data_IF_317300169294
#
_entry.id   IF_317300169294
#
_cell.length_a   1.000
_cell.length_b   1.000
_cell.length_c   1.000
_cell.angle_alpha   90.00
_cell.angle_beta   90.00
_cell.angle_gamma   90.00
#
_symmetry.space_group_name_H-M   'P 1'
#
loop_
_entity.id
_entity.type
_entity.pdbx_description
1 polymer ?
#
# COMPACT_ATOMS: atom_id res chain seq x y z
N UNK A 1 -43.88 64.71 15.23
CA UNK A 1 -44.61 64.08 16.65
C UNK A 1 -44.82 62.61 16.09
N UNK A 2 -43.59 61.84 15.71
CA UNK A 2 -43.72 60.23 15.10
C UNK A 2 -42.39 60.08 15.94
N UNK A 3 -42.41 58.55 16.70
CA UNK A 3 -41.09 57.93 17.80
C UNK A 3 -40.73 56.86 16.37
N UNK A 4 -39.53 57.32 16.19
CA UNK A 4 -38.24 55.96 15.69
C UNK A 4 -37.67 55.67 16.51
N UNK A 5 -37.95 54.14 16.90
CA UNK A 5 -36.90 53.66 18.01
C UNK A 5 -35.33 53.48 17.27
N UNK A 6 -34.64 53.87 17.89
CA UNK A 6 -33.08 53.16 17.48
C UNK A 6 -32.95 52.04 18.07
N UNK A 7 -32.76 51.47 16.49
CA UNK A 7 -32.07 50.12 16.40
C UNK A 7 -30.88 49.97 17.70
N UNK A 8 -30.26 49.51 18.07
CA UNK A 8 -29.27 48.66 19.13
C UNK A 8 -28.72 48.22 17.75
N UNK A 9 -27.13 48.32 17.21
CA UNK A 9 -26.00 46.99 16.33
C UNK A 9 -25.70 46.19 17.33
N UNK A 10 -26.04 44.85 16.16
CA UNK A 10 -25.18 43.90 17.30
C UNK A 10 -23.82 43.94 16.86
N UNK A 11 -23.08 44.53 17.92
CA UNK A 11 -21.53 44.26 17.66
C UNK A 11 -21.08 44.25 19.40
N UNK A 12 -20.62 42.45 19.86
CA UNK A 12 -20.14 42.16 20.82
C UNK A 12 -20.18 40.68 21.02
N UNK A 13 -19.90 39.80 19.95
CA UNK A 13 -19.68 38.15 19.73
C UNK A 13 -18.48 38.00 19.85
N UNK A 14 -16.96 38.23 20.38
CA UNK A 14 -16.18 37.68 20.63
C UNK A 14 -15.07 38.28 22.11
N UNK A 15 -15.89 37.35 22.78
CA UNK A 15 -14.87 36.50 23.98
C UNK A 15 -14.39 35.67 23.83
N UNK A 16 -12.95 35.62 23.43
CA UNK A 16 -12.55 34.86 23.86
C UNK A 16 -12.47 34.08 25.20
N UNK A 17 -12.96 32.87 24.89
CA UNK A 17 -12.68 31.90 26.69
C UNK A 17 -11.32 30.98 26.39
N UNK A 18 -10.61 31.41 27.43
CA UNK A 18 -9.56 30.46 27.54
C UNK A 18 -10.08 29.04 28.50
N UNK A 19 -9.06 28.41 27.56
CA UNK A 19 -10.08 26.71 28.42
C UNK A 19 -8.94 26.78 29.73
N UNK A 20 -10.02 25.92 30.97
CA UNK A 20 -9.10 25.65 32.35
C UNK A 20 -9.00 24.35 31.74
N UNK A 21 -7.78 24.23 32.30
CA UNK A 21 -7.28 22.61 32.53
C UNK A 21 -7.38 21.97 33.59
N UNK A 22 -8.20 21.08 33.87
CA UNK A 22 -8.55 20.41 35.03
C UNK A 22 -7.68 18.87 34.88
N UNK A 23 -6.78 19.12 35.94
CA UNK A 23 -5.91 17.87 36.06
C UNK A 23 -6.50 17.06 36.60
N UNK A 24 -7.18 15.74 36.03
CA UNK A 24 -7.60 14.61 36.44
C UNK A 24 -7.57 13.76 37.82
N UNK A 25 -6.86 14.35 38.94
CA UNK A 25 -6.44 14.01 40.54
C UNK A 25 -7.84 13.15 40.63
N UNK A 26 -8.77 13.35 40.36
CA UNK A 26 -9.60 12.34 41.42
C UNK A 26 -10.23 11.57 40.88
N UNK A 27 -10.20 10.45 39.31
CA UNK A 27 -10.11 9.85 39.03
C UNK A 27 -9.36 8.50 39.78
N UNK A 28 -7.74 8.88 39.63
CA UNK A 28 -7.08 8.20 40.24
C UNK A 28 -6.56 7.64 41.29
N UNK A 29 -7.07 8.60 42.18
CA UNK A 29 -7.40 8.65 43.97
C UNK A 29 -8.11 7.78 43.76
N UNK A 30 -9.74 7.75 43.16
CA UNK A 30 -10.57 6.81 43.50
C UNK A 30 -10.43 5.16 42.96
N UNK A 31 -9.32 5.24 41.87
CA UNK A 31 -9.49 3.67 41.29
C UNK A 31 -7.76 2.84 42.23
N UNK A 32 -7.25 3.97 42.93
CA UNK A 32 -6.55 3.29 44.01
C UNK A 32 -7.00 2.88 45.10
N UNK A 33 -7.72 3.68 45.77
CA UNK A 33 -8.55 3.22 46.96
C UNK A 33 -9.36 1.81 46.44
N UNK A 34 -10.28 1.64 45.84
CA UNK A 34 -10.99 0.93 45.03
C UNK A 34 -10.29 -0.54 44.43
N UNK A 35 -8.54 -0.70 44.69
CA UNK A 35 -8.25 -1.99 43.74
C UNK A 35 -8.16 -2.97 43.97
N UNK A 36 -9.13 -3.41 45.43
CA UNK A 36 -8.96 -4.78 45.46
C UNK A 36 -10.57 -4.94 45.62
N UNK A 37 -11.79 -4.24 45.12
CA UNK A 37 -12.95 -5.02 45.55
C UNK A 37 -13.26 -4.68 44.10
N UNK A 38 -13.74 -5.96 43.71
CA UNK A 38 -14.84 -6.60 42.35
C UNK A 38 -15.77 -5.77 42.37
N UNK A 39 -16.36 -4.70 41.92
CA UNK A 39 -17.46 -4.26 42.31
C UNK A 39 -17.78 -3.59 40.71
N UNK A 40 -18.48 -4.56 39.67
CA UNK A 40 -18.71 -4.64 38.16
C UNK A 40 -20.24 -3.53 38.49
N UNK A 41 -20.12 -2.51 37.98
CA UNK A 41 -21.39 -1.69 37.99
C UNK A 41 -22.61 -1.63 37.04
N UNK A 42 -23.44 -1.85 37.31
CA UNK A 42 -25.00 -2.37 36.46
C UNK A 42 -25.43 -0.89 36.44
N UNK A 43 -26.07 -0.41 35.51
CA UNK A 43 -26.57 1.07 35.51
C UNK A 43 -27.86 0.96 36.33
N UNK A 44 -28.48 0.34 37.17
CA UNK A 44 -29.89 0.61 38.02
C UNK A 44 -29.26 -0.03 39.04
N UNK A 45 -28.00 -0.38 39.71
CA UNK A 45 -28.11 -1.63 41.37
C UNK A 45 -27.08 -2.27 41.64
N UNK A 46 -26.40 -1.81 42.74
CA UNK A 46 -25.35 -2.77 43.18
C UNK A 46 -25.68 -4.12 43.51
N UNK A 47 -25.35 -5.34 42.63
CA UNK A 47 -25.43 -6.74 43.17
C UNK A 47 -24.15 -7.30 43.43
N UNK A 48 -23.92 -8.42 44.00
CA UNK A 48 -22.81 -9.09 44.51
C UNK A 48 -22.93 -10.05 43.60
N UNK A 49 -24.06 -10.79 42.43
CA UNK A 49 -24.04 -11.50 42.46
C UNK A 49 -24.81 -11.66 40.49
N UNK A 50 -24.42 -12.18 39.57
CA UNK A 50 -24.42 -11.42 38.48
C UNK A 50 -25.31 -12.66 37.62
N UNK A 51 -26.26 -12.67 37.29
CA UNK A 51 -27.39 -12.95 36.43
C UNK A 51 -27.18 -12.75 35.04
N UNK A 52 -27.06 -13.15 34.07
CA UNK A 52 -26.95 -13.40 32.06
C UNK A 52 -28.54 -12.80 32.01
N UNK A 53 -29.16 -12.57 32.50
CA UNK A 53 -31.03 -12.62 32.32
C UNK A 53 -31.36 -11.07 32.03
N UNK A 54 -29.94 -10.41 33.03
CA UNK A 54 -30.41 -8.76 33.58
C UNK A 54 -29.54 -8.03 31.68
N UNK A 55 -29.48 -9.15 31.14
CA UNK A 55 -27.89 -7.88 30.18
C UNK A 55 -28.71 -7.73 28.55
N UNK A 56 -29.97 -8.01 28.95
CA UNK A 56 -31.14 -7.96 27.11
C UNK A 56 -30.42 -8.25 26.23
N UNK A 57 -29.01 -9.32 26.04
CA UNK A 57 -28.26 -8.84 25.29
C UNK A 57 -28.36 -10.01 24.08
N UNK A 58 -29.11 -11.21 24.56
CA UNK A 58 -29.85 -12.62 24.03
C UNK A 58 -31.02 -12.47 23.65
N UNK A 59 -31.96 -12.41 22.09
CA UNK A 59 -32.91 -12.62 21.76
C UNK A 59 -33.44 -13.91 22.64
N UNK A 60 -34.61 -13.64 23.35
CA UNK A 60 -35.33 -14.67 23.56
C UNK A 60 -35.98 -15.26 22.96
N UNK A 61 -36.67 -16.23 22.12
CA UNK A 61 -37.65 -16.61 21.25
C UNK A 61 -39.02 -16.76 21.75
N UNK A 62 -39.81 -15.78 21.34
CA UNK A 62 -41.05 -15.70 22.40
C UNK A 62 -42.12 -16.65 21.37
N UNK A 63 -42.86 -17.23 22.42
CA UNK A 63 -43.45 -18.36 21.58
C UNK A 63 -44.72 -18.45 20.57
N UNK A 64 -45.47 -17.10 20.55
CA UNK A 64 -46.88 -16.29 19.99
C UNK A 64 -45.86 -15.48 18.97
N UNK A 65 -45.40 -15.27 17.85
CA UNK A 65 -44.85 -14.68 16.97
C UNK A 65 -45.52 -15.48 15.67
N UNK A 66 -46.62 -15.12 14.14
CA UNK A 66 -46.95 -15.42 12.99
C UNK A 66 -45.92 -15.69 11.81
N UNK A 67 -45.72 -16.44 11.47
CA UNK A 67 -45.19 -16.48 10.18
C UNK A 67 -44.86 -15.15 9.35
N UNK A 68 -43.98 -14.76 9.15
CA UNK A 68 -43.85 -13.72 7.96
C UNK A 68 -43.27 -14.32 6.82
N UNK A 69 -43.64 -14.64 5.81
CA UNK A 69 -43.40 -14.78 4.13
C UNK A 69 -43.01 -13.50 3.90
N UNK A 70 -42.40 -13.58 3.03
CA UNK A 70 -41.44 -12.26 1.60
C UNK A 70 -42.94 -11.24 1.30
N UNK A 71 -42.97 -10.30 0.93
CA UNK A 71 -42.83 -9.40 0.13
C UNK A 71 -42.54 -8.17 0.01
N UNK A 72 -42.24 -7.58 -1.37
CA UNK A 72 -41.65 -6.28 -1.66
C UNK A 72 -42.34 -5.22 -1.20
N UNK A 73 -41.84 -3.84 -0.90
CA UNK A 73 -42.46 -2.59 -0.72
C UNK A 73 -41.49 -1.59 -0.49
N UNK A 74 -40.68 -1.16 -1.50
CA UNK A 74 -40.04 0.72 -1.62
C UNK A 74 -40.74 1.53 -0.86
N UNK A 75 -40.79 1.67 0.65
CA UNK A 75 -41.20 3.21 1.10
C UNK A 75 -40.35 3.94 1.34
N UNK A 76 -40.20 5.09 0.54
CA UNK A 76 -39.63 6.33 1.08
C UNK A 76 -39.62 7.13 2.49
N UNK A 77 -38.85 6.66 3.10
CA UNK A 77 -38.98 7.20 4.39
C UNK A 77 -38.53 9.03 4.14
N UNK A 78 -39.35 9.94 4.34
CA UNK A 78 -39.41 11.30 4.62
C UNK A 78 -38.61 11.59 6.15
N UNK A 79 -37.17 12.45 6.18
CA UNK A 79 -36.82 12.54 6.75
C UNK A 79 -37.10 14.01 7.89
N UNK A 80 -37.72 13.36 8.86
CA UNK A 80 -38.13 13.95 10.46
C UNK A 80 -36.95 14.44 11.01
N UNK A 81 -36.09 15.41 11.06
CA UNK A 81 -34.92 15.96 12.08
C UNK A 81 -35.91 16.59 13.42
N UNK A 82 -35.55 15.20 14.22
CA UNK A 82 -35.74 15.83 15.77
C UNK A 82 -34.46 15.88 16.31
N UNK A 83 -34.00 16.85 16.61
CA UNK A 83 -32.73 16.80 17.40
C UNK A 83 -33.07 16.83 18.72
N UNK A 84 -32.96 15.46 19.47
CA UNK A 84 -32.44 15.33 21.05
C UNK A 84 -30.78 15.22 21.08
N UNK A 85 -30.35 16.02 21.81
CA UNK A 85 -29.19 15.80 22.50
C UNK A 85 -28.78 14.92 23.09
N UNK A 86 -27.93 13.58 22.21
CA UNK A 86 -27.72 12.57 22.61
C UNK A 86 -26.47 12.83 24.18
N UNK A 87 -26.31 12.34 24.58
CA UNK A 87 -24.92 12.25 25.49
C UNK A 87 -24.35 11.03 24.80
N UNK A 88 -23.55 11.41 23.92
CA UNK A 88 -22.52 10.14 23.22
C UNK A 88 -21.81 9.44 24.82
N UNK A 89 -21.88 8.21 24.44
CA UNK A 89 -21.27 7.12 25.21
C UNK A 89 -19.81 6.99 24.68
N UNK A 90 -19.34 6.29 25.87
CA UNK A 90 -17.87 5.45 25.24
C UNK A 90 -17.78 5.26 24.03
N UNK A 91 -18.94 4.22 23.64
CA UNK A 91 -18.36 3.28 22.53
C UNK A 91 -18.67 4.57 21.23
N UNK A 92 -19.54 5.52 21.18
CA UNK A 92 -19.42 6.73 19.97
C UNK A 92 -18.32 6.85 20.13
N UNK A 93 -17.43 7.50 21.10
CA UNK A 93 -16.16 7.86 21.08
C UNK A 93 -15.07 7.23 20.02
N UNK A 94 -15.08 6.29 20.43
CA UNK A 94 -14.32 4.99 19.74
C UNK A 94 -14.53 5.19 17.93
N UNK A 95 -16.09 4.98 17.73
CA UNK A 95 -16.57 5.14 16.74
C UNK A 95 -15.95 6.10 15.66
N UNK A 96 -16.19 7.57 16.64
CA UNK A 96 -15.89 8.71 16.01
C UNK A 96 -14.11 9.06 15.86
N UNK A 97 -13.44 8.66 16.76
CA UNK A 97 -11.72 8.21 16.73
C UNK A 97 -11.90 7.67 15.40
N UNK A 98 -12.38 6.43 15.20
CA UNK A 98 -12.26 5.42 14.28
C UNK A 98 -12.65 6.47 12.75
N UNK A 99 -13.43 6.77 12.61
CA UNK A 99 -13.77 7.43 11.37
C UNK A 99 -13.19 8.88 11.27
N UNK A 100 -12.92 9.36 12.24
CA UNK A 100 -11.46 10.88 11.71
C UNK A 100 -10.04 10.01 11.42
N UNK A 101 -10.03 9.08 11.35
CA UNK A 101 -8.84 8.25 11.61
C UNK A 101 -8.40 7.65 10.25
N UNK A 102 -10.01 7.09 9.49
CA UNK A 102 -10.38 6.34 8.46
C UNK A 102 -9.55 7.50 7.44
N UNK A 103 -9.48 8.43 7.11
CA UNK A 103 -8.37 9.29 6.54
C UNK A 103 -7.55 10.07 6.83
N UNK A 104 -6.69 9.72 6.26
CA UNK A 104 -4.61 10.21 6.95
C UNK A 104 -4.72 11.55 7.00
N UNK A 105 -5.54 11.98 6.16
CA UNK A 105 -4.73 13.50 6.01
C UNK A 105 -5.61 14.05 7.58
N UNK A 106 -6.64 13.76 8.23
CA UNK A 106 -7.06 14.43 9.32
C UNK A 106 -5.82 14.08 10.24
N UNK A 107 -4.65 12.81 10.14
CA UNK A 107 -4.01 12.47 10.84
C UNK A 107 -2.68 13.30 10.55
N UNK A 108 -2.58 14.05 9.52
CA UNK A 108 -1.71 14.60 9.25
C UNK A 108 -1.85 16.04 9.89
N UNK A 109 -3.22 16.22 9.71
CA UNK A 109 -3.63 17.52 10.27
C UNK A 109 -3.15 17.65 11.61
N UNK A 110 -3.98 17.01 12.31
CA UNK A 110 -3.74 16.79 14.09
C UNK A 110 -2.25 16.90 14.44
N UNK A 111 -1.30 15.84 13.37
CA UNK A 111 -0.16 16.32 13.91
C UNK A 111 0.58 17.62 13.60
N UNK A 112 0.32 18.44 12.58
CA UNK A 112 0.71 19.59 12.25
C UNK A 112 0.01 20.86 13.60
N UNK A 113 -1.08 20.28 14.05
CA UNK A 113 -2.14 21.51 14.96
C UNK A 113 -1.33 20.88 16.17
N UNK A 114 -0.71 19.90 16.66
CA UNK A 114 -0.15 19.63 17.52
C UNK A 114 -0.82 19.07 18.37
N UNK A 115 -2.17 18.40 18.19
CA UNK A 115 -2.95 17.95 19.08
C UNK A 115 -3.09 16.35 18.90
N UNK A 116 -2.40 15.70 20.03
CA UNK A 116 -2.44 14.16 20.58
C UNK A 116 -4.02 13.59 21.04
N UNK A 117 -4.86 14.20 20.73
CA UNK A 117 -6.38 13.66 20.66
C UNK A 117 -6.30 11.99 19.96
N UNK A 118 -5.66 11.29 20.83
CA UNK A 118 -6.46 9.67 20.68
C UNK A 118 -4.82 8.48 20.25
N UNK A 119 -3.73 8.91 19.91
CA UNK A 119 -2.85 8.72 19.61
C UNK A 119 -1.72 7.74 20.98
N UNK A 120 -1.74 6.60 21.02
CA UNK A 120 -0.83 6.43 22.28
C UNK A 120 0.96 6.79 22.33
N UNK A 121 1.54 7.16 23.34
CA UNK A 121 2.72 7.72 22.90
C UNK A 121 3.54 6.62 22.13
N UNK A 122 3.80 5.19 22.59
CA UNK A 122 3.69 4.20 22.12
C UNK A 122 3.26 4.21 20.35
N UNK A 123 2.42 4.47 19.81
CA UNK A 123 2.34 4.73 18.49
C UNK A 123 3.14 5.93 18.43
N UNK A 124 3.02 7.12 18.30
CA UNK A 124 4.15 7.87 18.11
C UNK A 124 5.60 7.66 17.67
N UNK A 125 5.88 7.32 18.60
CA UNK A 125 7.43 6.58 18.56
C UNK A 125 7.55 5.67 17.57
N UNK A 126 7.17 4.57 17.59
CA UNK A 126 7.10 3.67 16.21
C UNK A 126 6.80 4.58 15.00
N UNK A 127 6.11 5.41 14.98
CA UNK A 127 5.65 6.07 13.59
C UNK A 127 6.97 6.81 14.01
N UNK A 128 7.91 7.34 14.39
CA UNK A 128 8.61 8.35 14.43
C UNK A 128 10.20 8.11 13.95
N UNK A 129 10.06 6.08 14.52
CA UNK A 129 11.13 5.05 13.83
C UNK A 129 10.55 4.97 12.46
N UNK A 130 9.76 4.79 12.09
CA UNK A 130 9.36 4.35 10.79
C UNK A 130 9.60 5.32 10.20
N UNK A 131 9.50 6.76 9.91
CA UNK A 131 9.46 8.11 9.26
C UNK A 131 10.52 8.42 9.15
N UNK A 132 11.87 8.15 9.95
CA UNK A 132 13.39 8.28 10.33
C UNK A 132 14.10 7.43 8.84
N UNK A 133 13.55 6.54 9.37
CA UNK A 133 14.11 5.44 8.01
C UNK A 133 13.71 5.91 6.85
N UNK A 134 12.51 6.07 6.41
CA UNK A 134 12.17 6.84 5.49
C UNK A 134 12.84 7.85 5.19
N UNK A 135 12.65 8.75 5.75
CA UNK A 135 13.87 10.26 5.64
C UNK A 135 15.32 10.08 5.68
N UNK A 136 15.80 8.93 5.89
CA UNK A 136 17.21 8.72 5.18
C UNK A 136 17.33 7.96 4.04
N UNK A 137 16.58 6.99 3.99
CA UNK A 137 16.73 6.55 2.49
C UNK A 137 16.60 7.02 1.44
N UNK A 138 15.55 8.17 1.69
CA UNK A 138 14.95 9.60 0.87
C UNK A 138 16.33 10.58 0.44
N UNK A 139 16.76 11.13 2.00
CA UNK A 139 17.93 11.93 2.04
C UNK A 139 19.18 11.77 1.55
N UNK A 140 19.30 10.13 1.58
CA UNK A 140 20.51 9.68 1.19
C UNK A 140 20.26 9.32 -0.98
N UNK A 141 19.17 9.38 -0.97
CA UNK A 141 19.18 8.87 -2.46
C UNK A 141 19.10 10.66 -3.40
N UNK A 142 18.20 11.61 -2.62
CA UNK A 142 18.81 12.99 -2.75
C UNK A 142 20.32 13.22 -2.85
N UNK A 143 20.82 13.06 -1.72
CA UNK A 143 22.33 13.45 -1.96
C UNK A 143 23.76 12.36 -3.07
N UNK A 144 23.27 11.46 -2.94
CA UNK A 144 23.36 10.67 -4.66
C UNK A 144 23.84 11.25 -5.42
N UNK A 145 22.33 11.52 -5.86
CA UNK A 145 21.43 12.08 -7.01
C UNK A 145 22.28 13.69 -7.38
N UNK A 146 22.24 14.82 -6.38
CA UNK A 146 22.39 16.28 -6.71
C UNK A 146 23.91 16.85 -6.58
N UNK A 147 24.48 15.52 -4.71
CA UNK A 147 25.56 15.85 -4.71
C UNK A 147 26.65 15.07 -5.41
N UNK A 148 26.27 13.71 -5.70
CA UNK A 148 26.85 13.04 -6.53
C UNK A 148 27.86 12.34 -5.42
N UNK A 149 28.74 11.07 -6.09
CA UNK A 149 29.70 10.31 -5.26
C UNK A 149 30.62 10.96 -4.60
N UNK A 150 31.21 12.23 -5.12
CA UNK A 150 32.15 12.71 -5.04
C UNK A 150 32.37 13.94 -3.58
N UNK A 151 30.93 14.26 -2.64
CA UNK A 151 30.36 14.95 -1.53
C UNK A 151 30.59 14.34 -0.41
N UNK A 152 31.07 12.93 -0.11
CA UNK A 152 31.86 12.19 1.04
C UNK A 152 33.24 13.15 0.65
N UNK A 153 33.25 14.22 1.80
CA UNK A 153 34.58 14.79 2.16
C UNK A 153 35.57 14.41 2.11
N UNK A 154 36.50 14.73 0.89
CA UNK A 154 37.82 14.91 1.08
C UNK A 154 38.44 15.80 2.27
N UNK A 155 38.55 14.54 3.35
CA UNK A 155 38.96 15.15 5.01
C UNK A 155 40.65 15.10 4.40
N UNK A 156 41.26 16.14 4.19
CA UNK A 156 42.61 16.39 4.21
C UNK A 156 43.26 15.89 5.82
N UNK A 157 43.85 14.75 5.61
CA UNK A 157 44.59 14.00 6.69
C UNK A 157 45.24 15.30 7.32
N UNK A 158 45.53 15.53 8.78
CA UNK A 158 46.13 16.37 9.22
C UNK A 158 45.66 17.55 9.72
N UNK A 159 44.77 18.00 10.04
CA UNK A 159 44.96 19.24 11.53
C UNK A 159 43.57 19.29 12.30
N UNK A 160 42.50 19.31 11.90
CA UNK A 160 41.12 19.18 12.66
C UNK A 160 40.83 18.51 13.31
N UNK A 161 41.07 17.19 13.75
CA UNK A 161 40.54 15.84 14.42
C UNK A 161 40.64 16.09 15.95
N UNK A 162 40.64 17.17 16.13
CA UNK A 162 41.03 17.59 17.82
C UNK A 162 40.01 17.71 19.10
N UNK A 163 38.67 18.56 18.24
CA UNK A 163 37.96 19.49 19.39
C UNK A 163 36.43 18.90 18.91
N UNK A 164 36.34 18.65 17.87
CA UNK A 164 34.74 17.41 17.76
C UNK A 164 34.76 16.02 18.01
N UNK A 165 35.34 15.33 18.71
CA UNK A 165 35.84 13.92 18.83
C UNK A 165 35.98 13.28 20.25
N UNK A 166 35.18 14.67 20.82
CA UNK A 166 35.43 14.10 22.49
C UNK A 166 34.03 14.31 23.18
N UNK A 167 33.15 14.68 22.36
CA UNK A 167 31.46 14.26 23.22
C UNK A 167 30.72 13.36 22.55
N UNK A 168 30.59 12.72 21.49
CA UNK A 168 30.70 11.63 20.78
C UNK A 168 31.11 10.26 20.88
N UNK A 169 32.23 10.62 21.42
CA UNK A 169 32.93 9.58 21.49
C UNK A 169 32.79 8.06 23.08
N UNK A 170 32.57 9.08 24.00
CA UNK A 170 32.09 8.51 25.24
C UNK A 170 30.84 7.76 25.58
N UNK A 171 29.72 8.30 24.48
CA UNK A 171 28.96 7.48 24.79
C UNK A 171 28.06 6.13 23.50
N UNK A 172 29.26 6.04 22.43
CA UNK A 172 29.13 4.93 21.53
C UNK A 172 30.07 4.08 21.97
N UNK A 173 30.84 4.05 22.78
CA UNK A 173 31.89 3.41 23.09
C UNK A 173 30.71 1.97 24.60
N UNK A 174 29.74 2.67 24.69
CA UNK A 174 29.53 1.72 26.22
C UNK A 174 28.31 0.63 24.92
N UNK A 175 28.01 1.16 23.49
CA UNK A 175 27.14 -0.02 23.02
C UNK A 175 27.29 -0.41 22.09
N UNK A 176 28.80 -0.43 21.62
CA UNK A 176 29.43 -1.32 21.20
C UNK A 176 30.81 -2.12 21.24
N UNK A 177 30.40 -2.93 22.44
CA UNK A 177 31.13 -4.05 22.68
C UNK A 177 30.86 -4.89 21.55
N UNK A 178 31.02 -4.91 20.59
CA UNK A 178 31.07 -6.23 19.66
C UNK A 178 32.26 -6.63 19.49
N UNK A 179 32.72 -8.06 19.95
CA UNK A 179 33.85 -9.18 20.19
C UNK A 179 34.36 -8.98 18.53
N UNK A 180 35.66 -8.98 18.96
CA UNK A 180 36.63 -8.66 17.46
C UNK A 180 36.84 -9.86 16.93
N UNK A 181 35.45 -11.01 16.99
CA UNK A 181 35.55 -12.22 16.39
C UNK A 181 34.66 -11.78 15.18
N UNK A 182 34.22 -10.94 15.43
CA UNK A 182 32.53 -10.37 14.37
C UNK A 182 33.10 -9.51 12.85
N UNK A 183 34.54 -9.44 12.53
CA UNK A 183 34.42 -8.40 11.54
C UNK A 183 34.90 -9.52 10.32
N UNK A 184 35.19 -10.75 10.40
CA UNK A 184 35.35 -11.53 9.52
C UNK A 184 33.83 -12.17 8.53
N UNK A 185 32.49 -12.01 9.26
CA UNK A 185 31.73 -12.29 8.85
C UNK A 185 30.58 -10.96 8.11
N UNK A 186 31.36 -9.89 8.45
CA UNK A 186 30.47 -8.88 7.83
C UNK A 186 31.48 -8.90 6.64
N UNK A 187 32.80 -8.40 6.07
CA UNK A 187 33.37 -8.37 4.60
C UNK A 187 32.80 -9.57 3.90
N UNK A 188 32.70 -11.00 4.44
CA UNK A 188 32.07 -11.97 3.43
C UNK A 188 30.65 -11.34 3.28
N UNK A 189 29.70 -10.67 4.08
CA UNK A 189 28.13 -10.69 3.51
C UNK A 189 28.04 -9.56 2.45
N UNK A 190 29.41 -8.46 2.73
CA UNK A 190 29.09 -7.57 1.78
C UNK A 190 29.64 -7.98 0.08
N UNK A 191 30.92 -9.23 0.44
CA UNK A 191 31.20 -9.76 -0.92
C UNK A 191 30.57 -10.09 -1.55
N UNK A 192 30.05 -11.29 -0.77
CA UNK A 192 28.29 -12.02 -1.06
C UNK A 192 27.60 -11.09 -1.84
N UNK A 193 27.14 -10.23 -1.60
CA UNK A 193 25.97 -8.90 -1.88
C UNK A 193 26.68 -8.58 -3.19
N UNK A 194 27.88 -8.11 -2.96
CA UNK A 194 28.28 -7.54 -4.75
C UNK A 194 28.45 -8.28 -5.93
N UNK A 195 28.94 -9.85 -5.18
CA UNK A 195 28.97 -11.21 -6.48
C UNK A 195 27.39 -11.32 -6.72
N UNK A 196 26.59 -11.66 -5.85
CA UNK A 196 24.90 -11.75 -6.11
C UNK A 196 24.68 -10.24 -7.21
N UNK A 197 24.94 -8.87 -7.03
CA UNK A 197 24.68 -7.95 -8.13
C UNK A 197 25.23 -7.76 -9.15
N UNK A 198 26.36 -8.39 -9.35
CA UNK A 198 27.38 -8.57 -10.83
C UNK A 198 26.69 -9.78 -11.45
N UNK A 199 26.66 -11.05 -10.68
CA UNK A 199 25.65 -12.00 -11.88
C UNK A 199 23.89 -11.42 -11.85
N UNK A 200 23.44 -10.79 -11.04
CA UNK A 200 22.26 -10.26 -11.84
C UNK A 200 22.27 -9.13 -12.50
N UNK A 201 23.09 -8.88 -12.50
CA UNK A 201 23.79 -7.33 -14.09
C UNK A 201 23.94 -8.15 -14.87
N UNK A 202 24.78 -9.04 -15.14
CA UNK A 202 25.28 -10.16 -15.59
C UNK A 202 24.53 -10.97 -16.78
N UNK A 203 23.44 -11.43 -15.69
CA UNK A 203 22.16 -12.04 -16.35
C UNK A 203 20.99 -11.30 -16.71
N UNK A 204 21.05 -10.12 -16.83
CA UNK A 204 20.09 -8.83 -16.97
C UNK A 204 20.59 -8.65 -18.75
N UNK A 205 21.85 -8.62 -18.74
CA UNK A 205 22.14 -8.31 -20.25
C UNK A 205 22.07 -9.48 -21.13
N UNK A 206 22.63 -10.34 -20.44
CA UNK A 206 22.25 -12.28 -21.18
C UNK A 206 20.46 -12.10 -21.61
N UNK A 207 20.03 -12.29 -21.15
CA UNK A 207 18.14 -12.16 -21.11
C UNK A 207 18.03 -10.99 -21.95
N UNK A 208 18.54 -9.38 -22.10
CA UNK A 208 18.09 -8.47 -22.80
C UNK A 208 18.70 -8.76 -24.04
N UNK A 209 19.77 -9.22 -24.19
CA UNK A 209 20.42 -9.74 -25.70
C UNK A 209 19.78 -10.89 -26.47
N UNK A 210 19.39 -11.80 -25.66
CA UNK A 210 18.14 -12.95 -26.23
C UNK A 210 16.98 -12.71 -26.43
N UNK A 211 16.48 -11.85 -25.89
CA UNK A 211 15.25 -11.19 -26.25
C UNK A 211 15.64 -10.09 -27.50
N UNK A 212 16.03 -9.60 -27.86
CA UNK A 212 16.40 -8.63 -28.38
C UNK A 212 16.46 -9.22 -29.76
N UNK A 213 17.80 -10.51 -29.82
CA UNK A 213 17.57 -11.71 -30.65
C UNK A 213 16.27 -12.15 -31.48
N UNK A 214 15.73 -12.18 -30.34
CA UNK A 214 14.48 -13.27 -30.65
C UNK A 214 13.27 -12.37 -31.66
N UNK A 215 13.09 -10.91 -31.08
CA UNK A 215 11.98 -9.85 -31.54
C UNK A 215 12.63 -9.15 -32.17
N UNK A 216 14.22 -9.44 -32.93
CA UNK A 216 14.50 -8.13 -33.83
C UNK A 216 13.83 -8.03 -34.79
N UNK A 217 13.98 -6.64 -35.36
CA UNK A 217 13.14 -5.95 -36.48
C UNK A 217 11.85 -6.23 -36.28
N UNK A 218 10.75 -6.47 -34.83
CA UNK A 218 9.58 -5.82 -34.41
C UNK A 218 9.31 -4.96 -33.57
N UNK A 219 8.39 -4.50 -33.17
CA UNK A 219 7.80 -2.95 -32.56
C UNK A 219 8.25 -3.49 -30.98
N UNK A 220 7.97 -4.35 -30.95
CA UNK A 220 8.47 -5.02 -29.51
C UNK A 220 10.19 -4.61 -28.73
N UNK A 221 11.03 -5.06 -29.79
CA UNK A 221 12.36 -4.84 -29.52
C UNK A 221 12.96 -3.31 -29.03
N UNK A 222 12.13 -2.28 -28.69
CA UNK A 222 12.04 -1.28 -28.12
C UNK A 222 11.53 -1.27 -26.70
N UNK A 223 10.70 -2.22 -26.47
CA UNK A 223 10.49 -2.29 -25.19
C UNK A 223 11.13 -4.03 -24.34
N UNK A 224 12.39 -4.67 -25.07
CA UNK A 224 13.10 -5.46 -24.85
C UNK A 224 14.23 -4.99 -23.17
N UNK A 225 14.63 -3.91 -23.30
CA UNK A 225 14.73 -3.54 -21.90
C UNK A 225 14.23 -2.83 -20.57
N UNK A 226 13.57 -2.63 -20.60
CA UNK A 226 12.32 -3.22 -19.80
C UNK A 226 11.58 -4.65 -19.00
N UNK A 227 11.76 -5.08 -20.42
CA UNK A 227 11.36 -6.99 -20.33
C UNK A 227 12.47 -7.16 -19.42
N UNK A 228 14.00 -7.40 -19.53
CA UNK A 228 14.57 -7.41 -19.32
C UNK A 228 15.16 -7.96 -17.70
N UNK A 229 14.78 -7.04 -17.39
CA UNK A 229 14.56 -6.23 -15.72
C UNK A 229 13.51 -6.84 -15.15
N UNK A 230 12.77 -7.56 -15.70
CA UNK A 230 11.54 -8.33 -14.92
C UNK A 230 11.84 -10.25 -14.70
N UNK A 231 11.59 -10.76 -13.61
CA UNK A 231 12.21 -12.15 -13.34
C UNK A 231 12.06 -13.01 -15.13
N UNK A 232 12.95 -13.91 -15.35
CA UNK A 232 13.20 -14.61 -16.56
C UNK A 232 11.73 -15.57 -16.79
N UNK A 233 10.70 -15.82 -16.16
CA UNK A 233 9.87 -16.42 -16.49
C UNK A 233 8.41 -15.31 -17.14
N UNK A 234 8.38 -14.48 -16.05
CA UNK A 234 7.50 -13.04 -16.31
C UNK A 234 8.08 -12.67 -17.46
N UNK A 235 9.59 -12.44 -17.85
CA UNK A 235 9.82 -11.98 -19.30
C UNK A 235 9.75 -13.01 -20.70
N UNK A 236 9.57 -14.47 -20.10
CA UNK A 236 9.37 -15.32 -20.99
C UNK A 236 8.29 -15.22 -21.46
N UNK A 237 6.69 -14.98 -20.58
CA UNK A 237 5.54 -14.63 -20.81
C UNK A 237 5.32 -13.85 -21.43
N UNK A 238 6.07 -12.12 -21.11
CA UNK A 238 5.88 -11.25 -22.14
C UNK A 238 6.15 -11.19 -23.57
N UNK A 239 7.26 -11.88 -23.55
CA UNK A 239 7.68 -11.87 -25.19
C UNK A 239 6.54 -13.27 -25.85
N UNK A 240 6.58 -14.20 -25.44
CA UNK A 240 5.45 -15.26 -26.06
C UNK A 240 4.01 -14.91 -25.50
N UNK A 241 3.67 -14.13 -24.56
CA UNK A 241 2.15 -13.59 -24.88
C UNK A 241 2.28 -12.62 -26.19
N UNK A 242 3.21 -11.67 -26.46
CA UNK A 242 2.70 -10.71 -27.22
C UNK A 242 3.09 -11.41 -28.79
N UNK A 243 3.86 -12.29 -28.50
CA UNK A 243 4.00 -13.13 -29.92
C UNK A 243 2.07 -13.28 -30.44
N UNK A 244 1.62 -14.37 -29.27
CA UNK A 244 0.77 -14.57 -30.16
C UNK A 244 -0.75 -13.87 -30.03
N UNK A 245 -0.18 -12.41 -29.27
CA UNK A 245 -1.55 -11.10 -29.56
C UNK A 245 -1.62 -10.32 -30.36
N UNK A 246 -0.41 -10.05 -30.33
CA UNK A 246 0.19 -8.99 -31.53
C UNK A 246 1.49 -9.33 -32.08
N UNK A 247 1.85 -10.52 -32.86
CA UNK A 247 3.12 -11.32 -33.25
C UNK A 247 3.96 -9.94 -33.15
N UNK A 248 4.11 -10.15 -32.08
CA UNK A 248 5.33 -8.61 -31.50
C UNK A 248 4.73 -7.04 -31.85
N UNK A 249 3.63 -6.87 -31.86
CA UNK A 249 3.32 -5.21 -32.51
C UNK A 249 3.37 -5.29 -33.56
N UNK A 250 2.66 -6.34 -34.99
CA UNK A 250 2.36 -6.07 -36.03
C UNK A 250 1.22 -5.76 -35.82
N UNK A 251 0.44 -6.22 -35.42
CA UNK A 251 -0.89 -6.02 -35.13
C UNK A 251 -1.31 -5.48 -33.90
N UNK A 252 -1.53 -3.97 -33.73
CA UNK A 252 -1.62 -3.35 -32.22
C UNK A 252 -3.12 -2.76 -32.54
N UNK A 253 -3.47 -2.25 -31.07
CA UNK A 253 -4.91 -1.16 -31.38
C UNK A 253 -3.99 0.08 -31.05
N UNK A 254 -5.27 1.01 -32.11
CA UNK A 254 -4.10 2.46 -32.25
C UNK A 254 -5.40 3.69 -31.44
N UNK A 255 -5.12 4.63 -31.21
CA UNK A 255 -5.52 5.70 -30.54
C UNK A 255 -5.17 6.79 -31.45
N UNK A 256 -6.19 7.19 -32.24
CA UNK A 256 -5.96 8.78 -33.31
C UNK A 256 -4.61 8.39 -34.31
N UNK A 257 -4.27 6.95 -34.61
CA UNK A 257 -3.50 6.61 -35.73
C UNK A 257 -2.24 6.35 -35.17
N UNK A 258 -2.02 6.28 -33.94
CA UNK A 258 -0.86 6.08 -33.19
C UNK A 258 -0.90 4.68 -32.18
N UNK A 259 0.43 4.07 -32.23
CA UNK A 259 0.80 3.00 -31.62
C UNK A 259 0.01 3.21 -30.37
N UNK A 260 -0.77 2.44 -29.52
CA UNK A 260 -0.96 2.26 -27.78
C UNK A 260 -0.18 1.39 -27.20
N UNK A 261 0.88 0.72 -27.93
CA UNK A 261 2.24 -0.16 -26.77
C UNK A 261 1.65 -1.08 -26.14
N UNK A 262 0.45 -1.43 -26.93
CA UNK A 262 -0.18 -2.65 -26.58
C UNK A 262 -0.28 -3.96 -27.48
N UNK A 263 0.63 -4.70 -26.40
CA UNK A 263 1.45 -6.04 -27.52
C UNK A 263 1.00 -7.02 -27.02
N UNK A 264 0.01 -7.06 -26.07
CA UNK A 264 -0.51 -8.50 -25.54
C UNK A 264 -2.11 -8.59 -24.99
N UNK A 265 -2.65 -7.83 -25.49
CA UNK A 265 -4.39 -7.55 -25.45
C UNK A 265 -4.97 -7.01 -24.07
N UNK A 266 -4.48 -6.42 -23.54
CA UNK A 266 -4.24 -6.25 -22.06
C UNK A 266 -5.57 -5.61 -22.10
N UNK A 267 -6.43 -5.33 -21.21
CA UNK A 267 -8.15 -4.27 -20.96
C UNK A 267 -8.43 -3.37 -19.96
N UNK A 268 -7.22 -3.08 -19.17
CA UNK A 268 -7.23 -2.25 -17.86
C UNK A 268 -8.03 -1.21 -18.30
N UNK A 269 -8.63 -0.80 -17.50
CA UNK A 269 -9.68 0.66 -17.76
C UNK A 269 -8.78 1.64 -17.57
N UNK A 270 -8.56 2.61 -18.78
CA UNK A 270 -7.80 3.66 -18.22
C UNK A 270 -8.23 5.02 -19.26
N UNK A 271 -7.91 6.12 -18.69
CA UNK A 271 -8.30 7.33 -19.27
C UNK A 271 -8.05 7.08 -20.90
N UNK A 272 -7.37 6.69 -21.78
CA UNK A 272 -6.82 6.30 -23.41
C UNK A 272 -7.13 5.07 -23.50
N UNK A 273 -7.95 4.43 -24.15
CA UNK A 273 -8.60 3.19 -24.56
C UNK A 273 -8.55 3.24 -26.47
N UNK A 274 -7.45 1.88 -26.87
CA UNK A 274 -7.57 1.99 -27.82
C UNK A 274 -8.76 1.09 -28.47
N UNK A 275 -8.71 1.07 -30.05
CA UNK A 275 -9.42 0.01 -30.71
C UNK A 275 -10.08 -1.03 -29.73
N UNK A 276 -10.90 -1.40 -29.80
CA UNK A 276 -11.39 -2.68 -29.44
C UNK A 276 -11.59 -2.69 -27.76
N UNK A 277 -11.53 -1.65 -27.04
CA UNK A 277 -11.60 -1.49 -25.68
C UNK A 277 -10.25 -1.91 -25.00
N UNK A 278 -8.79 -2.04 -26.03
CA UNK A 278 -7.64 -2.27 -25.45
C UNK A 278 -7.28 -1.36 -24.63
N UNK A 279 -6.59 -1.36 -23.93
CA UNK A 279 -5.60 0.22 -23.12
C UNK A 279 -4.64 0.82 -23.64
N UNK A 280 -4.85 1.64 -23.74
CA UNK A 280 -3.82 2.44 -24.43
C UNK A 280 -2.61 3.63 -23.48
N UNK A 281 -1.47 2.61 -23.56
CA UNK A 281 -0.45 3.00 -22.71
C UNK A 281 0.67 4.37 -23.17
N UNK A 282 0.74 4.80 -22.00
CA UNK A 282 2.02 6.05 -22.31
C UNK A 282 3.07 5.98 -22.81
N UNK A 283 3.68 4.66 -22.83
CA UNK A 283 4.64 4.76 -23.63
C UNK A 283 5.48 3.33 -23.42
N UNK A 284 6.08 2.75 -24.64
CA UNK A 284 6.95 1.44 -24.00
C UNK A 284 7.21 0.77 -22.63
N UNK A 285 7.69 1.63 -21.58
CA UNK A 285 7.66 1.83 -20.09
C UNK A 285 6.59 1.81 -19.42
N UNK A 286 5.71 2.24 -19.03
CA UNK A 286 4.43 1.83 -18.31
C UNK A 286 3.81 0.60 -19.05
N UNK A 287 3.95 0.37 -20.65
CA UNK A 287 3.22 -0.65 -21.01
C UNK A 287 3.46 -2.21 -20.00
N UNK A 288 5.41 -2.34 -20.38
CA UNK A 288 5.59 -3.43 -19.45
C UNK A 288 5.67 -3.31 -18.57
N UNK A 289 5.95 -2.09 -17.64
CA UNK A 289 5.64 -2.15 -16.32
C UNK A 289 4.32 -2.88 -15.48
N UNK A 290 3.09 -2.34 -16.39
CA UNK A 290 1.69 -2.64 -16.27
C UNK A 290 1.76 -4.04 -16.42
N UNK A 291 1.86 -4.89 -17.26
CA UNK A 291 1.77 -5.85 -17.97
C UNK A 291 2.53 -6.90 -17.19
N UNK A 292 4.00 -6.66 -17.03
CA UNK A 292 4.49 -7.45 -16.54
C UNK A 292 4.38 -7.75 -14.79
N UNK A 293 3.80 -6.52 -13.98
CA UNK A 293 3.15 -6.52 -13.11
C UNK A 293 2.09 -7.53 -12.56
N UNK A 294 1.17 -7.29 -14.12
CA UNK A 294 -0.23 -8.47 -14.06
C UNK A 294 0.30 -9.74 -13.62
N UNK A 295 1.15 -10.54 -14.73
CA UNK A 295 1.92 -11.79 -15.08
C UNK A 295 2.62 -11.60 -14.28
N UNK A 296 3.51 -11.34 -13.12
CA UNK A 296 4.71 -11.01 -11.73
C UNK A 296 3.60 -11.57 -10.80
N UNK A 297 2.16 -10.92 -10.69
CA UNK A 297 1.40 -11.71 -9.93
C UNK A 297 0.49 -13.10 -10.13
N UNK A 298 0.23 -13.61 -11.45
CA UNK A 298 -0.50 -14.29 -12.19
C UNK A 298 0.94 -15.62 -11.36
N UNK A 299 2.03 -15.74 -11.71
CA UNK A 299 3.11 -16.18 -11.96
C UNK A 299 3.40 -16.72 -10.05
N UNK A 300 3.89 -15.52 -9.72
CA UNK A 300 4.61 -15.59 -8.53
C UNK A 300 3.22 -15.60 -7.03
N UNK A 301 2.04 -14.76 -7.69
CA UNK A 301 0.76 -15.07 -6.35
C UNK A 301 0.02 -16.48 -6.73
N UNK A 302 -0.63 -16.72 -7.79
CA UNK A 302 -1.00 -17.64 -8.20
C UNK A 302 -0.49 -18.63 -8.64
N UNK A 303 0.81 -18.98 -8.58
CA UNK A 303 1.56 -20.14 -8.89
C UNK A 303 1.10 -20.56 -10.66
N UNK A 304 0.86 -19.96 -11.58
CA UNK A 304 0.79 -20.00 -12.77
C UNK A 304 1.77 -20.04 -13.71
N UNK A 305 2.54 -20.85 -13.24
CA UNK A 305 4.29 -20.43 -14.04
C UNK A 305 4.42 -21.53 -15.59
N UNK A 306 3.19 -22.17 -16.01
CA UNK A 306 3.25 -22.87 -17.24
C UNK A 306 2.40 -22.09 -18.31
N UNK A 307 2.52 -22.24 -19.15
CA UNK A 307 1.43 -21.87 -20.63
C UNK A 307 0.55 -22.28 -19.96
N UNK A 308 -0.26 -23.84 -20.36
CA UNK A 308 -1.31 -24.04 -19.73
C UNK A 308 -2.48 -23.63 -18.75
N UNK A 309 -1.66 -23.25 -17.64
CA UNK A 309 -1.78 -22.40 -16.24
C UNK A 309 -2.10 -21.24 -16.93
N UNK A 310 -1.58 -20.20 -18.00
CA UNK A 310 -1.26 -19.30 -17.81
C UNK A 310 -2.48 -18.72 -18.79
N UNK A 311 -3.42 -19.99 -19.29
CA UNK A 311 -4.47 -19.24 -20.26
C UNK A 311 -5.38 -18.33 -19.34
N UNK A 312 -5.49 -18.22 -18.03
CA UNK A 312 -6.10 -17.38 -17.42
C UNK A 312 -5.93 -15.66 -17.92
N UNK A 313 -4.84 -15.31 -18.39
CA UNK A 313 -4.57 -14.46 -18.83
C UNK A 313 -5.66 -14.26 -20.61
N UNK A 314 -5.83 -15.09 -21.19
CA UNK A 314 -6.81 -14.97 -22.13
C UNK A 314 -8.34 -14.95 -22.18
N UNK A 315 -8.93 -16.07 -21.24
CA UNK A 315 -10.11 -15.89 -20.61
C UNK A 315 -10.53 -15.32 -19.38
N UNK A 316 -10.05 -15.61 -18.56
CA UNK A 316 -9.68 -15.19 -17.26
C UNK A 316 -9.96 -16.44 -16.62
N UNK A 317 -10.81 -16.62 -15.52
CA UNK A 317 -10.75 -17.62 -14.70
C UNK A 317 -12.30 -18.72 -14.90
N UNK A 318 -12.81 -18.25 -16.27
CA UNK A 318 -14.39 -18.72 -16.44
C UNK A 318 -14.12 -18.85 -18.01
N UNK A 319 -13.04 -19.62 -18.62
CA UNK A 319 -13.23 -20.20 -19.93
C UNK A 319 -14.61 -20.63 -20.66
N UNK A 320 -15.24 -20.94 -19.97
CA UNK A 320 -16.76 -21.70 -20.97
C UNK A 320 -17.31 -21.42 -22.32
N UNK A 321 -17.15 -19.71 -22.51
CA UNK A 321 -17.47 -19.45 -23.32
C UNK A 321 -16.44 -19.18 -24.62
N UNK A 322 -15.38 -20.04 -24.39
CA UNK A 322 -14.74 -20.24 -25.89
C UNK A 322 -14.46 -21.45 -26.23
N UNK A 323 -14.17 -21.71 -27.40
CA UNK A 323 -13.86 -23.05 -27.95
C UNK A 323 -12.21 -23.52 -27.49
N UNK A 324 -12.94 -25.20 -26.83
CA UNK A 324 -11.45 -25.68 -26.26
C UNK A 324 -10.44 -26.09 -27.88
N UNK A 325 -10.55 -25.61 -28.49
CA UNK A 325 -9.35 -26.03 -29.53
C UNK A 325 -9.11 -24.56 -29.83
N UNK A 326 -9.63 -23.88 -29.54
CA UNK A 326 -9.01 -21.97 -29.24
C UNK A 326 -7.88 -21.71 -28.30
N UNK A 327 -8.32 -22.81 -27.31
CA UNK A 327 -7.54 -22.95 -25.90
C UNK A 327 -6.72 -23.04 -26.35
N UNK A 328 -6.21 -24.36 -26.40
CA UNK A 328 -5.61 -25.31 -26.84
C UNK A 328 -3.99 -24.85 -27.74
N UNK A 329 -4.86 -24.55 -28.77
CA UNK A 329 -3.96 -23.82 -30.08
C UNK A 329 -3.18 -22.39 -29.38
N UNK A 330 -4.22 -21.67 -28.16
CA UNK A 330 -3.59 -20.30 -27.68
C UNK A 330 -2.31 -21.23 -26.76
N UNK A 331 -2.45 -22.03 -26.14
CA UNK A 331 -1.23 -22.74 -25.21
C UNK A 331 -0.27 -23.15 -25.83
N UNK A 332 -0.62 -23.81 -26.93
CA UNK A 332 0.70 -24.25 -27.67
C UNK A 332 1.52 -23.52 -28.41
N UNK A 333 0.50 -22.11 -29.13
CA UNK A 333 1.37 -20.76 -30.09
C UNK A 333 2.44 -20.69 -28.50
N UNK A 334 1.96 -20.32 -27.45
CA UNK A 334 2.65 -19.85 -26.44
C UNK A 334 3.94 -20.17 -25.86
N UNK A 335 3.48 -21.66 -25.56
CA UNK A 335 4.69 -22.48 -25.41
C UNK A 335 6.14 -22.78 -25.89
N UNK A 336 5.65 -22.81 -27.57
CA UNK A 336 6.67 -23.08 -28.26
C UNK A 336 7.78 -21.74 -28.58
N UNK A 337 7.69 -20.34 -27.38
CA UNK A 337 8.02 -19.11 -27.43
C UNK A 337 8.24 -19.25 -26.10
N UNK A 338 7.83 -19.67 -25.27
CA UNK A 338 8.28 -20.01 -24.10
C UNK A 338 9.38 -21.09 -24.11
N UNK A 339 9.34 -21.87 -24.19
CA UNK A 339 10.22 -23.22 -24.32
C UNK A 339 11.44 -22.55 -24.85
N UNK A 340 11.72 -21.72 -25.83
CA UNK A 340 12.88 -21.06 -26.24
C UNK A 340 13.82 -20.53 -25.13
N UNK A 341 13.29 -19.65 -24.10
CA UNK A 341 13.75 -19.24 -23.26
C UNK A 341 14.24 -20.18 -21.79
N UNK A 342 14.13 -21.05 -22.03
CA UNK A 342 15.00 -22.06 -20.97
C UNK A 342 15.75 -23.04 -22.18
N UNK A 343 15.80 -23.09 -23.38
CA UNK A 343 17.25 -23.65 -24.53
C UNK A 343 18.02 -22.64 -24.16
N UNK A 344 18.28 -21.57 -23.61
CA UNK A 344 19.03 -20.39 -23.35
C UNK A 344 19.29 -20.53 -22.07
N UNK A 345 18.71 -21.21 -21.26
CA UNK A 345 19.31 -21.73 -20.22
C UNK A 345 20.62 -22.72 -19.64
N UNK A 346 20.67 -23.16 -21.01
CA UNK A 346 21.26 -24.89 -21.23
C UNK A 346 22.78 -24.43 -21.70
N UNK A 347 22.96 -23.40 -22.88
CA UNK A 347 23.77 -23.09 -23.90
C UNK A 347 24.42 -21.93 -23.40
#
# INVERSE_FOLDING_TARGET
MEKLKKQKSIDSFCQKSEPKEFSDYGLAKFIQKNKKSSVLFGKSERSSNFKTENLKLYFVKNDNQPNFQYLDGILQYEKIICSKGIRKGKADLYQEIKERYSDWRNYAKDFLDGSTRGVSLAKMWNVSIVASLFFGMFLMTFIYRYLGPNASAVSNRNKESQISQEVLGAEAEKIIKVDEKDKEGYEDYVSKIMMDYEKDSENEKKLKEDIEEMVKGYPIEKMAPFIAKQDRIVAAFLVAIAKKESNWGKRVPVLEGKDCYNYWGYRGIRKKMGTGGHTCFDGPKDAVETVAKRISSLVNNEKLNTPEKMIVWKCGYDCSWDKPSAMRKWVQDVDAYFEKFDEFEEG
#
